data_IF_905076858634
#
_entry.id   IF_905076858634
#
_cell.length_a   1.000
_cell.length_b   1.000
_cell.length_c   1.000
_cell.angle_alpha   90.00
_cell.angle_beta   90.00
_cell.angle_gamma   90.00
#
_symmetry.space_group_name_H-M   'P 1'
#
loop_
_entity.id
_entity.type
_entity.pdbx_description
1 polymer ?
#
# COMPACT_ATOMS: atom_id res chain seq x y z
N UNK A 1 -20.68 21.06 -8.44
CA UNK A 1 -21.37 19.65 -7.84
C UNK A 1 -20.55 18.66 -8.74
N UNK A 2 -19.72 18.66 -9.93
CA UNK A 2 -18.90 17.48 -10.14
C UNK A 2 -17.56 17.66 -9.79
N UNK A 3 -17.36 19.22 -9.74
CA UNK A 3 -16.26 19.34 -9.26
C UNK A 3 -15.92 18.81 -7.61
N UNK A 4 -16.74 18.96 -6.71
CA UNK A 4 -16.78 19.00 -5.63
C UNK A 4 -16.32 17.20 -5.32
N UNK A 5 -17.05 16.41 -6.44
CA UNK A 5 -17.18 14.78 -6.89
C UNK A 5 -15.32 14.65 -6.96
N UNK A 6 -14.81 15.08 -8.17
CA UNK A 6 -13.45 15.26 -8.34
C UNK A 6 -12.81 15.51 -6.97
N UNK A 7 -12.81 16.10 -6.47
CA UNK A 7 -12.32 17.00 -5.08
C UNK A 7 -12.18 15.55 -4.35
N UNK A 8 -13.47 15.39 -3.68
CA UNK A 8 -13.45 14.05 -3.00
C UNK A 8 -13.16 12.82 -3.58
N UNK A 9 -12.62 12.29 -4.73
CA UNK A 9 -12.05 10.95 -5.68
C UNK A 9 -10.84 11.61 -5.55
N UNK A 10 -10.16 12.98 -5.61
CA UNK A 10 -8.56 13.46 -5.63
C UNK A 10 -8.39 13.00 -3.96
N UNK A 11 -9.01 13.78 -3.44
CA UNK A 11 -8.38 13.59 -1.72
C UNK A 11 -8.83 11.77 -1.18
N UNK A 12 -10.01 10.84 -1.52
CA UNK A 12 -10.11 10.05 -1.21
C UNK A 12 -8.62 8.75 -2.06
N UNK A 13 -8.03 8.91 -2.79
CA UNK A 13 -7.10 8.11 -3.70
C UNK A 13 -5.69 8.71 -3.30
N UNK A 14 -6.02 9.80 -3.44
CA UNK A 14 -4.27 10.69 -3.09
C UNK A 14 -4.20 11.16 -1.62
N UNK A 15 -5.20 10.98 -0.63
CA UNK A 15 -5.09 11.82 0.86
C UNK A 15 -4.33 11.06 1.56
N UNK A 16 -4.72 9.19 0.88
CA UNK A 16 -4.27 8.23 1.41
C UNK A 16 -2.90 7.82 2.05
N UNK A 17 -1.78 8.73 0.27
CA UNK A 17 -0.93 8.59 -0.29
C UNK A 17 0.17 10.46 0.69
N UNK A 18 -0.14 11.62 0.42
CA UNK A 18 0.39 12.42 0.76
C UNK A 18 0.53 13.48 2.15
N UNK A 19 1.10 13.64 2.38
CA UNK A 19 0.99 14.93 3.34
C UNK A 19 0.41 16.11 3.06
N UNK A 20 -0.23 17.01 3.49
CA UNK A 20 -0.72 18.03 3.58
C UNK A 20 -1.74 18.39 2.68
N UNK A 21 -2.33 17.26 2.04
CA UNK A 21 -3.61 17.95 0.71
C UNK A 21 -4.49 18.14 1.26
N UNK A 22 -4.87 19.94 1.17
CA UNK A 22 -5.70 20.17 2.27
C UNK A 22 -7.41 20.71 1.06
N UNK A 23 -8.32 20.14 1.43
CA UNK A 23 -9.88 20.35 0.89
C UNK A 23 -9.87 21.59 0.02
N UNK A 24 -9.21 22.56 0.78
CA UNK A 24 -9.61 23.86 0.27
C UNK A 24 -9.02 24.19 -0.46
N UNK A 25 -7.09 23.38 -0.78
CA UNK A 25 -6.24 24.53 -1.68
C UNK A 25 -6.86 23.06 -3.31
N UNK A 26 -7.26 22.03 -2.71
CA UNK A 26 -7.59 20.80 -4.12
C UNK A 26 -8.82 21.64 -4.86
N UNK A 27 -10.04 22.32 -4.16
CA UNK A 27 -10.95 22.87 -4.86
C UNK A 27 -11.01 24.16 -5.86
N UNK A 28 -10.15 25.10 -5.04
CA UNK A 28 -9.41 25.99 -5.94
C UNK A 28 -8.53 25.80 -7.15
N UNK A 29 -8.07 24.59 -6.85
CA UNK A 29 -7.02 24.24 -8.29
C UNK A 29 -8.10 23.46 -9.58
N UNK A 30 -9.18 22.73 -8.83
CA UNK A 30 -9.76 22.07 -9.48
C UNK A 30 -10.86 23.12 -10.49
N UNK A 31 -11.73 24.38 -9.82
CA UNK A 31 -12.20 25.04 -10.31
C UNK A 31 -11.40 25.72 -11.81
N UNK A 32 -9.87 26.09 -11.91
CA UNK A 32 -9.52 26.42 -12.92
C UNK A 32 -8.93 25.45 -14.04
N UNK A 33 -9.65 24.15 -13.90
CA UNK A 33 -9.16 22.99 -15.06
C UNK A 33 -8.52 22.30 -15.01
N UNK A 34 -7.81 22.54 -14.75
CA UNK A 34 -6.46 21.95 -14.53
C UNK A 34 -5.72 21.95 -13.38
N UNK A 35 -5.61 20.82 -12.32
CA UNK A 35 -5.03 20.43 -11.17
C UNK A 35 -3.90 20.37 -11.24
N UNK A 36 -2.76 20.82 -10.29
CA UNK A 36 -1.71 20.74 -10.51
C UNK A 36 -1.17 20.56 -9.35
N UNK A 37 -0.61 19.75 -8.89
CA UNK A 37 0.30 19.55 -7.43
C UNK A 37 1.63 19.20 -7.66
N UNK A 38 2.33 19.80 -6.84
CA UNK A 38 4.18 19.99 -7.26
C UNK A 38 4.65 19.86 -5.59
N UNK A 39 5.98 19.21 -5.62
CA UNK A 39 6.75 19.04 -4.65
C UNK A 39 6.23 18.54 -3.11
N UNK A 40 5.51 16.99 -3.25
CA UNK A 40 4.20 16.55 -2.66
C UNK A 40 5.35 15.74 -1.48
N UNK A 41 5.23 15.47 -0.33
CA UNK A 41 5.71 14.36 1.03
C UNK A 41 4.83 13.14 0.69
N UNK A 42 5.09 12.18 0.70
CA UNK A 42 4.60 10.82 1.16
C UNK A 42 4.25 10.71 2.26
N UNK A 43 2.86 9.96 2.96
CA UNK A 43 3.06 9.50 4.26
C UNK A 43 3.40 8.09 4.75
N UNK A 44 4.30 8.01 5.92
CA UNK A 44 4.43 6.96 6.45
C UNK A 44 4.12 5.54 5.60
N UNK A 45 2.61 6.25 5.48
CA UNK A 45 1.61 5.17 5.95
C UNK A 45 1.54 4.28 4.64
N UNK A 46 1.98 5.24 3.17
CA UNK A 46 1.58 5.17 1.69
C UNK A 46 2.21 3.82 1.33
N UNK A 47 2.83 2.74 1.91
CA UNK A 47 3.12 1.64 1.72
C UNK A 47 2.36 0.55 2.03
N UNK A 48 1.30 1.04 3.45
CA UNK A 48 0.84 -0.22 4.51
C UNK A 48 -0.23 -0.80 3.42
N UNK A 49 -0.98 -0.46 2.52
CA UNK A 49 -1.57 -1.38 1.21
C UNK A 49 -0.92 -2.51 0.69
N UNK A 50 0.58 -2.93 0.91
CA UNK A 50 1.17 -4.02 0.42
C UNK A 50 0.97 -4.50 2.13
N UNK A 51 0.32 -4.86 2.48
CA UNK A 51 0.62 -5.63 4.19
C UNK A 51 2.21 -5.91 4.28
N UNK A 52 3.21 -5.39 3.92
CA UNK A 52 3.96 -5.94 4.54
C UNK A 52 4.72 -5.01 5.58
N UNK A 53 5.66 -5.65 6.44
CA UNK A 53 5.85 -5.03 7.79
C UNK A 53 7.47 -3.85 7.40
N UNK A 54 6.72 -2.84 6.64
CA UNK A 54 7.59 -1.97 5.93
C UNK A 54 7.13 -0.64 6.44
N UNK A 55 7.52 0.43 6.13
CA UNK A 55 7.18 2.25 6.51
C UNK A 55 8.14 2.94 5.38
N UNK A 56 7.50 4.17 5.36
CA UNK A 56 7.96 4.93 4.36
C UNK A 56 9.22 5.80 5.62
N UNK A 57 10.53 5.96 5.22
CA UNK A 57 11.43 6.47 5.93
C UNK A 57 11.61 7.81 5.15
N UNK A 58 11.72 7.97 3.93
CA UNK A 58 11.32 9.49 2.94
C UNK A 58 10.52 9.02 1.96
N UNK A 59 9.60 9.80 1.56
CA UNK A 59 9.53 10.04 -0.05
C UNK A 59 8.73 11.21 -0.74
N UNK A 60 9.11 11.41 -1.46
CA UNK A 60 8.80 12.64 -2.82
C UNK A 60 8.12 11.91 -3.64
N UNK A 61 7.31 12.78 -4.18
CA UNK A 61 6.26 13.26 -5.45
C UNK A 61 6.20 14.14 -6.25
N UNK A 62 7.18 13.99 -7.22
CA UNK A 62 7.54 15.57 -7.75
C UNK A 62 5.86 16.13 -8.55
N UNK A 63 5.23 15.84 -9.38
CA UNK A 63 3.83 16.27 -9.52
C UNK A 63 2.80 15.43 -9.88
N UNK A 64 1.79 16.13 -9.81
CA UNK A 64 0.04 15.34 -9.81
C UNK A 64 -0.14 16.49 -10.91
N UNK A 65 -0.47 15.75 -12.19
CA UNK A 65 -1.38 16.78 -13.26
C UNK A 65 -2.66 16.21 -13.51
N UNK A 66 -3.53 16.25 -13.08
CA UNK A 66 -5.08 16.09 -13.89
C UNK A 66 -5.29 17.38 -14.33
N UNK A 67 -5.97 16.49 -16.06
CA UNK A 67 -6.45 17.45 -16.58
C UNK A 67 -7.89 16.75 -16.75
N UNK A 68 -9.22 17.69 -16.80
CA UNK A 68 -10.76 17.28 -16.34
C UNK A 68 -11.75 18.20 -17.73
N UNK A 69 -11.77 17.57 -18.56
CA UNK A 69 -12.58 18.13 -19.70
C UNK A 69 -13.96 18.57 -19.24
N UNK A 70 -13.89 19.52 -18.29
CA UNK A 70 -15.12 20.06 -17.60
C UNK A 70 -16.60 19.96 -18.66
N UNK A 71 -16.10 20.66 -19.46
CA UNK A 71 -17.15 20.97 -20.67
C UNK A 71 -17.46 19.86 -21.58
N UNK A 72 -16.66 18.85 -21.38
CA UNK A 72 -16.58 17.75 -22.25
C UNK A 72 -16.97 16.26 -21.36
N UNK A 73 -17.00 16.10 -20.56
CA UNK A 73 -16.90 14.87 -19.33
C UNK A 73 -18.05 13.93 -19.65
N UNK A 74 -17.33 12.90 -19.85
CA UNK A 74 -18.38 12.12 -20.55
C UNK A 74 -18.09 11.87 -21.53
N UNK A 75 -17.08 12.68 -22.26
CA UNK A 75 -17.26 12.62 -24.23
C UNK A 75 -15.33 12.78 -24.27
N UNK A 76 -14.73 13.13 -23.64
CA UNK A 76 -13.43 13.23 -23.34
C UNK A 76 -12.82 12.56 -22.28
N UNK A 77 -11.93 11.47 -22.31
CA UNK A 77 -10.76 11.14 -21.20
C UNK A 77 -10.15 12.23 -20.22
N UNK A 78 -10.04 11.95 -19.35
CA UNK A 78 -9.80 12.46 -17.88
C UNK A 78 -8.06 11.77 -18.08
N UNK A 79 -7.05 12.90 -18.22
CA UNK A 79 -6.01 12.55 -18.10
C UNK A 79 -4.78 12.65 -16.93
N UNK A 80 -4.46 11.78 -16.60
CA UNK A 80 -3.84 11.76 -15.16
C UNK A 80 -2.10 11.39 -15.60
N UNK A 81 -1.28 12.56 -15.24
CA UNK A 81 0.12 12.21 -15.23
C UNK A 81 0.95 12.19 -13.39
N UNK A 82 1.38 11.95 -13.52
CA UNK A 82 2.50 11.37 -12.18
C UNK A 82 4.01 11.21 -12.50
N UNK A 83 4.65 12.13 -11.76
CA UNK A 83 6.08 11.85 -12.17
C UNK A 83 7.06 12.20 -10.81
N UNK A 84 7.86 11.48 -10.90
CA UNK A 84 8.99 11.56 -9.64
C UNK A 84 8.42 10.97 -8.72
N UNK A 85 7.85 9.77 -8.23
CA UNK A 85 7.81 8.73 -7.45
C UNK A 85 9.18 8.53 -6.57
N UNK A 86 9.38 8.76 -5.54
CA UNK A 86 10.46 8.68 -4.91
C UNK A 86 10.48 7.83 -3.87
N UNK A 87 10.38 6.78 -2.93
CA UNK A 87 10.23 6.49 -1.95
C UNK A 87 12.11 5.59 -1.31
N UNK A 88 11.94 6.01 -0.39
CA UNK A 88 13.00 5.42 1.09
C UNK A 88 12.02 4.36 1.71
N UNK A 89 12.39 3.56 1.83
CA UNK A 89 11.31 2.66 2.86
C UNK A 89 12.62 1.63 3.65
N UNK A 90 12.25 1.68 4.65
CA UNK A 90 12.57 0.66 5.75
C UNK A 90 11.73 -0.14 6.45
N UNK A 91 12.53 -1.20 7.49
CA UNK A 91 11.71 -2.13 7.70
C UNK A 91 11.41 -1.44 9.05
N UNK A 92 10.25 -1.89 9.20
CA UNK A 92 9.21 -1.75 10.34
C UNK A 92 9.24 -3.21 11.51
N UNK A 93 10.30 -4.25 11.21
CA UNK A 93 10.27 -5.35 12.16
C UNK A 93 11.44 -5.15 13.52
N UNK A 94 11.92 -4.39 13.38
CA UNK A 94 12.47 -4.19 14.99
C UNK A 94 11.50 -4.10 16.36
N UNK A 95 11.58 -4.98 16.49
CA UNK A 95 11.04 -5.67 18.39
C UNK A 95 11.76 -5.72 19.28
N UNK A 96 12.56 -5.99 18.52
CA UNK A 96 13.84 -6.49 19.47
C UNK A 96 14.25 -5.09 20.06
N UNK A 97 14.68 -4.61 21.27
CA UNK A 97 15.50 -4.00 21.78
C UNK A 97 15.23 -2.47 22.15
N UNK A 98 13.91 -1.98 21.98
CA UNK A 98 13.70 -0.96 22.38
C UNK A 98 12.22 -0.79 22.44
N UNK A 99 11.21 -0.74 24.06
CA UNK A 99 9.92 -0.55 24.82
C UNK A 99 8.95 -1.82 24.68
N UNK A 100 9.05 -2.28 25.39
CA UNK A 100 7.98 -3.44 26.09
C UNK A 100 6.40 -3.26 24.94
N UNK A 101 6.70 -2.33 24.40
CA UNK A 101 5.02 -1.36 23.60
C UNK A 101 5.20 -1.70 22.00
N UNK A 102 6.19 -1.68 21.69
CA UNK A 102 6.65 -1.85 19.95
C UNK A 102 5.59 -2.77 19.25
N UNK A 103 5.66 -4.46 19.62
CA UNK A 103 4.77 -5.20 19.31
C UNK A 103 2.75 -4.61 19.33
N UNK A 104 2.73 -4.28 20.54
CA UNK A 104 1.67 -4.15 20.75
C UNK A 104 1.17 -2.80 19.84
N UNK A 105 2.03 -1.44 19.43
CA UNK A 105 1.37 -0.28 18.68
C UNK A 105 1.85 -1.09 17.33
N UNK A 106 2.64 -1.59 16.62
CA UNK A 106 2.11 -2.35 15.93
C UNK A 106 1.18 -2.86 15.22
N UNK A 107 0.50 -3.82 16.67
CA UNK A 107 -0.97 -4.41 16.42
C UNK A 107 -1.84 -3.51 16.52
N UNK A 108 -1.87 -2.59 17.27
CA UNK A 108 -2.73 -0.92 17.81
C UNK A 108 -2.91 -0.75 16.11
N UNK A 109 -1.72 0.13 15.63
CA UNK A 109 -1.59 0.81 14.42
C UNK A 109 -2.39 -0.34 13.05
N UNK A 110 -2.14 -1.82 13.01
CA UNK A 110 -2.87 -2.34 12.18
C UNK A 110 -4.21 -3.11 12.56
N UNK A 111 -4.69 -2.74 13.41
CA UNK A 111 -5.80 -2.79 14.23
C UNK A 111 -7.14 -1.86 13.24
N UNK A 112 -6.05 -0.28 13.58
CA UNK A 112 -6.86 0.82 13.06
C UNK A 112 -6.98 0.88 11.60
N UNK A 113 -5.95 0.75 11.02
CA UNK A 113 -5.88 0.46 9.69
C UNK A 113 -7.21 -0.06 8.82
N UNK A 114 -6.99 -1.50 9.55
CA UNK A 114 -8.32 -2.35 9.14
C UNK A 114 -9.46 -1.83 9.41
N UNK A 115 -9.79 -1.72 10.16
CA UNK A 115 -11.04 -0.88 10.67
C UNK A 115 -11.02 0.63 10.21
N UNK A 116 -10.38 1.51 9.63
CA UNK A 116 -10.75 2.38 8.93
C UNK A 116 -11.29 1.94 7.79
N UNK A 117 -10.29 0.80 6.99
CA UNK A 117 -10.45 0.37 5.84
C UNK A 117 -11.52 -0.48 6.01
N UNK A 118 -12.23 -1.23 6.57
CA UNK A 118 -13.66 -1.95 6.89
C UNK A 118 -15.02 -0.96 7.13
N UNK A 119 -14.52 0.10 8.13
CA UNK A 119 -15.27 1.73 8.08
C UNK A 119 -15.65 2.46 5.92
N UNK A 120 -14.47 2.49 5.47
CA UNK A 120 -14.63 2.86 4.33
C UNK A 120 -15.27 2.18 3.38
N UNK A 121 -14.93 0.92 3.28
CA UNK A 121 -16.12 -0.11 2.62
C UNK A 121 -17.27 -0.77 2.88
N UNK A 122 -17.49 -0.08 3.99
CA UNK A 122 -19.50 -0.25 4.31
C UNK A 122 -19.79 1.33 4.05
N UNK A 123 -19.34 2.45 4.48
CA UNK A 123 -19.61 3.71 3.87
C UNK A 123 -19.98 3.40 2.22
N UNK A 124 -19.03 3.22 1.74
CA UNK A 124 -19.07 3.14 0.14
C UNK A 124 -20.01 2.31 -0.38
N UNK A 125 -20.40 1.20 0.59
CA UNK A 125 -21.58 0.36 -0.04
C UNK A 125 -22.74 0.77 0.08
N UNK A 126 -23.11 1.75 1.48
CA UNK A 126 -24.29 2.57 1.56
C UNK A 126 -23.99 4.19 0.92
N UNK A 127 -22.86 4.85 0.44
CA UNK A 127 -22.99 5.76 -0.80
C UNK A 127 -23.61 5.08 -1.80
N UNK A 128 -22.88 3.94 -2.22
CA UNK A 128 -23.01 3.34 -3.49
C UNK A 128 -24.89 3.41 -4.26
N UNK A 129 -25.66 3.41 -3.00
CA UNK A 129 -26.99 3.77 -3.44
C UNK A 129 -27.29 4.66 -3.46
N UNK A 130 -26.63 6.05 -2.89
CA UNK A 130 -27.02 7.73 -3.62
C UNK A 130 -26.34 7.81 -4.58
N UNK A 131 -27.24 7.70 -5.78
CA UNK A 131 -27.49 8.40 -7.13
C UNK A 131 -26.97 7.19 -8.13
N UNK A 132 -27.94 6.93 -8.57
CA UNK A 132 -27.59 5.70 -9.78
C UNK A 132 -26.71 6.68 -11.06
N UNK A 133 -26.94 8.14 -10.99
CA UNK A 133 -26.52 9.12 -12.07
C UNK A 133 -24.95 9.19 -11.62
N UNK A 134 -24.69 9.46 -11.10
CA UNK A 134 -23.43 9.44 -10.20
C UNK A 134 -22.02 8.48 -10.27
N UNK A 135 -22.41 7.17 -10.25
CA UNK A 135 -22.28 6.10 -10.05
C UNK A 135 -22.18 5.67 -11.64
N UNK A 136 -22.53 6.16 -12.26
CA UNK A 136 -22.17 6.14 -14.42
C UNK A 136 -21.25 6.83 -14.82
N UNK A 137 -21.21 8.39 -14.13
CA UNK A 137 -20.17 9.28 -14.73
C UNK A 137 -19.09 8.88 -14.06
N UNK A 138 -18.61 8.62 -12.87
CA UNK A 138 -17.42 7.72 -12.12
C UNK A 138 -17.17 6.75 -12.99
N UNK A 139 -18.07 5.97 -13.10
CA UNK A 139 -17.38 4.58 -13.92
C UNK A 139 -16.80 5.07 -15.36
N UNK A 140 -17.41 5.73 -16.25
CA UNK A 140 -17.30 6.51 -17.76
C UNK A 140 -15.74 6.87 -17.22
N UNK A 141 -15.61 7.84 -15.93
CA UNK A 141 -14.10 8.53 -15.93
C UNK A 141 -13.07 7.48 -15.55
N UNK A 142 -13.30 6.48 -14.96
CA UNK A 142 -12.66 5.31 -14.54
C UNK A 142 -12.16 4.55 -15.74
N UNK A 143 -13.22 4.42 -16.71
CA UNK A 143 -13.59 3.44 -17.64
C UNK A 143 -12.47 3.68 -19.19
N UNK A 144 -12.39 5.46 -18.95
CA UNK A 144 -11.57 6.19 -20.16
C UNK A 144 -10.70 6.93 -19.80
N UNK A 145 -10.05 6.95 -18.60
CA UNK A 145 -8.63 7.69 -17.65
C UNK A 145 -7.64 7.08 -18.40
N UNK A 146 -6.93 8.22 -18.73
CA UNK A 146 -5.62 8.42 -19.34
C UNK A 146 -3.89 8.44 -18.17
N UNK A 147 -3.06 7.57 -18.21
CA UNK A 147 -2.70 7.35 -16.99
C UNK A 147 -0.68 7.46 -17.53
N UNK A 148 -0.45 8.32 -17.26
CA UNK A 148 0.79 8.43 -17.78
C UNK A 148 1.55 8.77 -15.92
N UNK A 149 2.64 7.73 -16.09
CA UNK A 149 3.19 7.73 -14.57
C UNK A 149 4.64 7.43 -14.86
N UNK A 150 5.78 8.28 -14.60
CA UNK A 150 6.92 8.37 -14.88
C UNK A 150 7.78 9.01 -13.88
N UNK A 151 8.66 8.04 -13.93
CA UNK A 151 10.27 8.19 -12.99
C UNK A 151 9.65 7.96 -11.83
N UNK A 152 9.70 6.18 -11.25
CA UNK A 152 9.45 5.86 -10.43
C UNK A 152 10.61 5.36 -9.71
N UNK A 153 11.34 5.54 -8.50
CA UNK A 153 11.85 4.47 -7.73
C UNK A 153 11.49 4.35 -6.44
N UNK A 154 11.63 2.71 -6.11
CA UNK A 154 11.16 2.54 -4.78
C UNK A 154 12.66 2.09 -4.47
N UNK A 155 12.87 2.29 -3.37
CA UNK A 155 14.65 1.76 -2.39
C UNK A 155 13.82 1.14 -1.08
N UNK A 156 14.40 -0.44 -0.85
CA UNK A 156 14.12 -0.28 0.78
C UNK A 156 15.18 -0.53 1.18
N UNK A 157 15.66 -0.31 2.16
CA UNK A 157 17.06 -0.26 2.67
C UNK A 157 16.62 -1.47 4.02
N UNK A 158 17.66 -2.40 4.31
CA UNK A 158 17.50 -3.05 5.26
C UNK A 158 18.97 -3.66 6.05
N UNK A 159 19.14 -3.12 7.67
CA UNK A 159 19.88 -3.35 8.07
C UNK A 159 19.91 -4.50 9.48
N UNK A 160 18.32 -4.85 9.41
CA UNK A 160 18.09 -5.67 10.88
C UNK A 160 17.88 -7.23 10.19
N UNK A 161 17.49 -7.54 9.17
CA UNK A 161 17.06 -8.69 8.83
C UNK A 161 18.16 -9.67 8.46
N UNK A 162 19.37 -8.92 8.29
CA UNK A 162 20.90 -9.96 8.13
C UNK A 162 21.66 -8.95 8.97
N UNK A 163 22.04 -9.52 10.35
CA UNK A 163 22.99 -8.54 10.81
C UNK A 163 24.52 -8.39 9.99
N UNK A 164 25.05 -7.19 10.12
CA UNK A 164 26.71 -7.32 9.85
C UNK A 164 26.69 -7.46 7.75
N UNK A 165 25.67 -7.64 7.37
CA UNK A 165 25.69 -7.89 5.84
C UNK A 165 24.11 -7.07 5.22
N UNK A 166 24.35 -5.88 5.57
CA UNK A 166 23.15 -4.05 5.06
C UNK A 166 22.80 -4.45 3.70
N UNK A 167 21.99 -4.68 3.29
CA UNK A 167 21.37 -4.84 1.70
C UNK A 167 20.19 -3.90 1.24
N UNK A 168 19.93 -3.49 0.02
CA UNK A 168 18.77 -2.74 -0.28
C UNK A 168 18.39 -3.46 -1.30
N UNK A 169 17.09 -3.52 -1.75
CA UNK A 169 16.34 -3.49 -2.76
C UNK A 169 15.56 -2.26 -3.58
N UNK A 170 15.02 -2.63 -4.50
CA UNK A 170 14.69 -1.30 -5.21
C UNK A 170 13.93 -1.97 -6.71
N UNK A 171 13.15 -1.35 -6.72
CA UNK A 171 12.34 -1.06 -8.36
C UNK A 171 12.02 0.12 -8.66
N UNK A 172 12.98 0.62 -10.31
CA UNK A 172 12.92 1.58 -11.17
C UNK A 172 11.50 1.77 -12.19
N UNK A 173 11.24 2.48 -12.71
CA UNK A 173 10.43 2.40 -13.84
C UNK A 173 10.55 3.55 -14.11
N UNK A 174 10.84 4.01 -15.80
CA UNK A 174 10.90 5.31 -16.42
C UNK A 174 9.86 5.58 -16.59
N UNK A 175 8.51 5.00 -17.31
CA UNK A 175 7.25 5.20 -17.58
C UNK A 175 6.72 3.86 -17.51
N UNK A 176 4.94 4.66 -17.14
CA UNK A 176 4.25 3.65 -16.94
C UNK A 176 2.86 4.08 -18.02
N UNK A 177 2.26 3.88 -19.11
CA UNK A 177 1.12 4.57 -19.53
C UNK A 177 -0.03 3.58 -20.17
N UNK A 178 -0.90 4.47 -19.61
CA UNK A 178 -2.06 3.05 -19.98
C UNK A 178 -3.15 4.19 -20.70
N UNK A 179 -3.83 3.30 -22.07
CA UNK A 179 -4.79 4.66 -22.83
C UNK A 179 -6.01 3.04 -22.80
N UNK A 180 -7.42 3.42 -22.99
CA UNK A 180 -8.55 2.81 -23.44
C UNK A 180 -8.36 2.61 -25.06
N UNK A 181 -8.78 1.63 -25.11
CA UNK A 181 -8.34 1.03 -26.94
C UNK A 181 -9.35 0.46 -27.64
N UNK A 182 -9.89 0.85 -28.82
CA UNK A 182 -10.85 -0.65 -29.38
C UNK A 182 -10.28 -1.61 -29.80
N UNK A 183 -10.96 -2.49 -30.85
CA UNK A 183 -10.79 -3.75 -31.71
C UNK A 183 -9.51 -3.63 -32.02
N UNK A 184 -9.20 -2.46 -32.84
CA UNK A 184 -7.94 -2.47 -33.61
C UNK A 184 -6.89 -2.16 -32.90
N UNK A 185 -7.48 -1.94 -31.88
CA UNK A 185 -6.28 -1.37 -31.34
C UNK A 185 -5.65 0.14 -30.91
N UNK A 186 -6.43 1.06 -31.84
CA UNK A 186 -6.90 2.57 -31.66
C UNK A 186 -7.17 2.98 -30.13
N UNK A 187 -6.66 4.36 -29.93
CA UNK A 187 -7.30 4.84 -29.17
C UNK A 187 -8.39 5.01 -28.89
N UNK A 188 -9.65 5.15 -27.71
CA UNK A 188 -10.85 5.11 -28.26
C UNK A 188 -11.58 5.79 -27.12
N UNK A 189 -13.02 5.97 -26.88
CA UNK A 189 -13.51 6.41 -25.53
C UNK A 189 -14.70 6.07 -25.57
N UNK A 190 -15.39 5.07 -24.94
CA UNK A 190 -16.24 3.95 -24.41
C UNK A 190 -17.25 4.54 -23.43
N UNK A 191 -18.85 4.72 -23.59
CA UNK A 191 -19.89 4.98 -22.97
C UNK A 191 -20.72 4.20 -22.48
N UNK A 192 -21.27 4.17 -21.63
CA UNK A 192 -22.88 3.39 -21.00
C UNK A 192 -22.43 1.81 -21.44
N UNK A 193 -23.45 1.25 -21.88
CA UNK A 193 -23.46 -0.22 -21.35
C UNK A 193 -22.19 -0.63 -22.58
N UNK A 194 -21.31 -0.01 -22.88
CA UNK A 194 -19.69 -0.33 -23.84
C UNK A 194 -18.92 -0.29 -22.67
N UNK A 195 -18.65 0.31 -21.63
CA UNK A 195 -17.81 0.33 -20.43
C UNK A 195 -18.02 -1.39 -19.91
N UNK A 196 -18.79 -2.20 -19.80
CA UNK A 196 -18.80 -3.12 -19.62
C UNK A 196 -17.91 -4.45 -20.46
N UNK A 197 -17.91 -3.99 -21.51
CA UNK A 197 -16.48 -4.18 -22.14
C UNK A 197 -15.37 -3.21 -22.81
N UNK A 198 -14.53 -3.47 -21.69
CA UNK A 198 -13.36 -2.47 -21.51
C UNK A 198 -12.00 -3.35 -22.47
N UNK A 199 -11.09 -2.79 -22.81
CA UNK A 199 -10.19 -2.70 -23.56
C UNK A 199 -9.07 -1.35 -23.06
N UNK A 200 -7.63 -1.54 -22.72
CA UNK A 200 -7.17 -0.59 -22.36
C UNK A 200 -5.37 -1.64 -23.08
N UNK A 201 -4.62 -0.62 -23.47
CA UNK A 201 -3.15 -0.82 -23.76
C UNK A 201 -2.90 -0.09 -22.56
N UNK A 202 -1.30 -1.08 -22.17
CA UNK A 202 -0.36 -0.18 -21.36
C UNK A 202 0.80 -0.38 -21.93
N UNK A 203 2.04 0.55 -21.76
CA UNK A 203 3.36 0.67 -22.33
C UNK A 203 3.77 1.00 -20.79
N UNK A 204 4.77 -0.12 -20.95
CA UNK A 204 6.38 -0.34 -19.66
C UNK A 204 6.96 0.52 -20.51
N UNK A 205 7.99 0.81 -20.08
CA UNK A 205 9.47 1.09 -20.51
C UNK A 205 10.82 1.03 -19.14
N UNK A 206 11.29 0.43 -19.24
CA UNK A 206 12.42 0.02 -18.31
C UNK A 206 12.39 0.10 -16.82
N UNK A 207 11.29 -1.28 -16.79
CA UNK A 207 10.84 -1.84 -15.17
C UNK A 207 12.28 -2.71 -15.13
N UNK A 208 12.67 -2.27 -13.96
CA UNK A 208 14.18 -3.04 -13.27
C UNK A 208 13.67 -3.16 -11.99
N UNK A 209 14.25 -4.07 -11.59
CA UNK A 209 14.21 -4.85 -9.93
C UNK A 209 15.55 -5.10 -9.80
N UNK A 210 16.10 -4.47 -8.80
CA UNK A 210 17.91 -4.40 -8.45
C UNK A 210 17.52 -4.93 -6.69
N UNK A 211 18.92 -5.56 -6.20
CA UNK A 211 19.36 -6.12 -5.04
C UNK A 211 20.52 -5.93 -4.98
N UNK A 212 20.46 -4.66 -4.16
CA UNK A 212 22.57 -4.34 -3.47
C UNK A 212 22.61 -5.08 -2.44
N UNK A 213 23.43 -6.40 -2.15
CA UNK A 213 24.08 -6.87 -0.96
C UNK A 213 25.35 -5.67 -0.01
N UNK A 214 25.36 -5.65 0.75
CA UNK A 214 26.63 -4.98 1.49
C UNK A 214 26.86 -3.73 1.66
N UNK A 215 25.60 -3.20 1.27
CA UNK A 215 25.77 -1.22 1.30
C UNK A 215 25.65 -0.54 2.24
N UNK A 216 26.43 0.42 1.88
CA UNK A 216 25.96 1.68 3.49
C UNK A 216 24.69 2.03 2.96
N UNK A 217 24.12 2.26 3.82
CA UNK A 217 22.51 3.22 3.92
C UNK A 217 22.71 4.46 3.46
N UNK A 218 21.74 5.03 2.32
CA UNK A 218 22.09 6.64 2.33
C UNK A 218 22.04 7.18 3.12
N UNK A 219 23.10 7.94 3.88
CA UNK A 219 23.07 9.17 4.71
C UNK A 219 23.30 10.61 3.98
N UNK A 220 22.00 11.30 4.02
CA UNK A 220 21.74 13.02 3.92
C UNK A 220 22.35 13.82 5.07
N UNK A 221 23.26 14.42 4.37
CA UNK A 221 23.71 15.72 5.66
C UNK A 221 22.10 16.80 6.17
N UNK A 222 21.32 16.99 5.16
CA UNK A 222 20.25 17.22 5.45
C UNK A 222 18.68 16.46 5.63
N UNK A 223 17.72 16.84 6.40
CA UNK A 223 16.61 15.75 6.51
C UNK A 223 16.22 15.67 5.36
N UNK A 224 15.60 14.91 4.66
CA UNK A 224 14.95 14.67 3.45
C UNK A 224 13.71 15.36 3.38
N UNK A 225 13.21 16.10 4.38
CA UNK A 225 11.83 16.81 4.41
C UNK A 225 12.33 18.34 3.87
N UNK A 226 13.48 18.49 3.85
CA UNK A 226 14.29 19.75 3.20
C UNK A 226 14.89 19.70 2.16
N UNK A 227 14.91 18.58 1.29
CA UNK A 227 15.31 18.57 -0.24
C UNK A 227 15.13 19.13 -0.68
N UNK A 228 15.44 19.96 -1.75
CA UNK A 228 15.12 20.38 -3.32
C UNK A 228 14.55 19.12 -3.92
N UNK A 229 13.81 19.48 -4.85
CA UNK A 229 13.35 18.29 -5.87
C UNK A 229 14.64 18.00 -6.67
N UNK A 230 14.93 18.89 -7.21
CA UNK A 230 16.62 18.68 -7.73
C UNK A 230 17.27 17.35 -6.93
N UNK A 231 17.79 17.79 -5.53
CA UNK A 231 18.68 16.68 -4.61
C UNK A 231 17.54 15.86 -4.51
N UNK A 232 16.78 15.71 -4.72
CA UNK A 232 15.79 14.01 -4.78
C UNK A 232 16.17 13.39 -5.82
N UNK A 233 16.20 14.11 -7.21
CA UNK A 233 16.82 13.51 -8.69
C UNK A 233 17.82 13.09 -8.28
N UNK A 234 18.79 13.97 -7.95
CA UNK A 234 20.39 13.28 -7.72
C UNK A 234 19.87 12.09 -7.16
N UNK A 235 19.55 12.05 -5.64
CA UNK A 235 19.76 10.44 -4.97
C UNK A 235 19.00 9.90 -5.82
N UNK A 236 18.29 9.59 -6.29
CA UNK A 236 17.29 8.84 -6.87
C UNK A 236 17.70 8.13 -8.97
N UNK A 237 18.10 9.20 -9.43
CA UNK A 237 18.43 8.70 -11.08
C UNK A 237 19.63 8.95 -11.01
N UNK A 238 20.46 9.09 -10.43
CA UNK A 238 22.08 9.05 -10.57
C UNK A 238 22.44 8.07 -11.08
N UNK A 239 21.47 6.54 -11.18
CA UNK A 239 21.75 5.21 -11.81
C UNK A 239 20.83 5.23 -13.78
N UNK A 240 20.76 6.14 -13.78
CA UNK A 240 19.72 5.80 -14.81
C UNK A 240 20.17 7.03 -16.07
N UNK A 241 21.14 8.13 -16.18
CA UNK A 241 21.34 8.97 -16.99
C UNK A 241 22.88 8.93 -17.81
N UNK A 242 23.43 8.90 -18.30
CA UNK A 242 24.73 8.99 -18.46
C UNK A 242 26.46 9.53 -17.71
N UNK A 243 26.90 9.26 -17.32
CA UNK A 243 28.33 9.53 -17.44
C UNK A 243 28.50 10.69 -17.10
N UNK A 244 29.08 10.53 -16.02
CA UNK A 244 29.76 12.06 -15.24
C UNK A 244 30.69 11.35 -13.93
N UNK A 245 31.62 11.32 -14.05
CA UNK A 245 32.98 10.70 -13.08
C UNK A 245 32.76 11.56 -11.83
N UNK A 246 32.79 10.67 -10.31
CA UNK A 246 33.38 11.54 -9.46
C UNK A 246 32.67 11.38 -7.99
N UNK A 247 31.37 10.65 -7.75
CA UNK A 247 30.32 10.13 -7.09
C UNK A 247 30.35 8.80 -7.48
N UNK A 248 30.37 7.71 -6.18
CA UNK A 248 30.29 6.27 -6.05
C UNK A 248 28.95 6.20 -6.83
N UNK A 249 28.70 6.06 -8.40
CA UNK A 249 27.84 5.40 -8.81
C UNK A 249 27.77 3.67 -8.70
N UNK A 250 26.89 3.04 -8.07
CA UNK A 250 26.86 2.04 -7.63
C UNK A 250 26.07 1.59 -9.04
N UNK A 251 26.41 0.68 -9.84
CA UNK A 251 25.89 -0.30 -10.80
C UNK A 251 25.32 -1.35 -9.82
N UNK A 252 23.68 -1.11 -9.99
CA UNK A 252 22.74 -1.96 -9.26
C UNK A 252 22.95 -3.44 -10.00
N UNK A 253 23.32 -4.57 -8.51
CA UNK A 253 23.15 -5.45 -8.81
C UNK A 253 21.45 -6.40 -9.48
N UNK A 254 20.95 -5.96 -10.54
CA UNK A 254 19.83 -6.56 -11.17
C UNK A 254 19.58 -8.07 -10.50
N UNK A 255 18.31 -7.92 -9.96
CA UNK A 255 17.40 -8.97 -10.47
C UNK A 255 16.60 -9.09 -12.04
N UNK A 256 15.77 -8.48 -12.12
CA UNK A 256 15.43 -8.17 -13.49
C UNK A 256 16.45 -6.84 -14.22
N UNK A 257 16.86 -7.05 -15.18
CA UNK A 257 17.05 -6.25 -16.27
C UNK A 257 16.29 -5.01 -16.34
N UNK A 258 16.70 -4.47 -16.76
CA UNK A 258 15.37 -3.15 -17.22
C UNK A 258 14.72 -3.60 -18.77
N UNK A 259 13.55 -3.97 -18.19
CA UNK A 259 12.88 -4.72 -19.19
C UNK A 259 11.72 -3.49 -19.98
N UNK A 260 11.16 -3.65 -21.25
CA UNK A 260 10.51 -2.67 -22.05
C UNK A 260 9.31 -3.51 -22.59
N UNK A 261 7.96 -3.36 -22.68
CA UNK A 261 7.10 -3.69 -22.71
C UNK A 261 5.61 -2.81 -23.05
N UNK A 262 4.65 -4.30 -24.04
CA UNK A 262 3.40 -3.71 -23.98
C UNK A 262 2.43 -4.70 -23.26
N UNK A 263 1.29 -4.19 -22.83
CA UNK A 263 0.36 -5.29 -22.59
C UNK A 263 -1.44 -5.01 -22.93
N UNK A 264 -1.89 -5.63 -23.45
CA UNK A 264 -3.31 -5.46 -23.01
C UNK A 264 -3.85 -5.94 -22.77
N UNK A 265 -5.17 -5.53 -21.93
CA UNK A 265 -6.19 -6.19 -21.13
C UNK A 265 -7.11 -5.89 -21.77
N UNK A 266 -8.30 -6.82 -21.57
CA UNK A 266 -9.54 -7.21 -22.02
C UNK A 266 -10.63 -7.66 -21.33
N UNK A 267 -11.38 -6.49 -20.88
CA UNK A 267 -12.53 -7.40 -19.90
C UNK A 267 -14.00 -7.89 -20.99
N UNK A 268 -15.14 -8.54 -20.98
CA UNK A 268 -15.59 -8.81 -21.61
C UNK A 268 -17.47 -8.75 -21.12
N UNK A 269 -18.06 -8.63 -21.43
CA UNK A 269 -19.66 -8.89 -20.70
C UNK A 269 -19.51 -9.98 -19.63
N UNK A 270 -20.38 -10.08 -18.85
CA UNK A 270 -20.64 -11.74 -18.22
C UNK A 270 -21.38 -12.74 -18.51
N UNK A 271 -22.70 -11.73 -19.48
CA UNK A 271 -22.93 -12.41 -20.33
C UNK A 271 -22.26 -13.25 -21.39
N UNK A 272 -21.73 -12.54 -22.38
CA UNK A 272 -21.19 -12.56 -23.12
C UNK A 272 -19.57 -13.97 -22.94
N UNK A 273 -19.40 -13.80 -21.89
CA UNK A 273 -18.23 -14.79 -21.27
C UNK A 273 -18.76 -15.90 -21.31
N UNK A 274 -20.18 -16.36 -20.49
CA UNK A 274 -20.96 -17.03 -20.32
C UNK A 274 -21.42 -17.97 -21.30
N UNK A 275 -21.37 -17.34 -22.87
CA UNK A 275 -22.02 -18.04 -23.99
C UNK A 275 -20.57 -18.23 -24.83
N UNK A 276 -20.08 -17.26 -25.16
CA UNK A 276 -18.71 -17.41 -25.54
C UNK A 276 -17.76 -18.51 -24.94
N UNK A 277 -17.59 -19.02 -23.55
CA UNK A 277 -16.88 -19.94 -23.02
C UNK A 277 -15.31 -19.29 -22.82
N UNK A 278 -15.23 -17.87 -23.07
CA UNK A 278 -14.10 -17.15 -22.87
C UNK A 278 -14.16 -16.55 -21.54
N UNK A 279 -12.32 -16.14 -20.87
CA UNK A 279 -12.48 -15.95 -19.53
C UNK A 279 -13.23 -14.53 -19.33
N UNK A 280 -13.90 -14.09 -18.70
CA UNK A 280 -14.46 -12.87 -18.46
C UNK A 280 -13.03 -11.50 -18.62
N UNK A 281 -12.28 -11.98 -18.28
CA UNK A 281 -10.55 -10.93 -17.95
C UNK A 281 -10.08 -11.61 -18.41
N UNK A 282 -9.51 -10.97 -19.37
CA UNK A 282 -8.07 -11.30 -20.53
C UNK A 282 -6.92 -10.52 -20.05
N UNK A 283 -5.33 -10.71 -19.90
CA UNK A 283 -4.42 -9.93 -19.63
C UNK A 283 -3.67 -10.19 -21.20
N UNK A 284 -3.38 -9.70 -22.44
CA UNK A 284 -1.70 -10.65 -22.46
C UNK A 284 -0.62 -9.65 -22.64
N UNK A 285 0.50 -9.84 -21.86
CA UNK A 285 2.25 -9.16 -21.64
C UNK A 285 2.74 -9.21 -23.13
N UNK A 286 3.66 -8.53 -23.94
CA UNK A 286 4.93 -8.87 -24.51
C UNK A 286 5.67 -7.95 -24.24
N UNK A 287 6.88 -8.50 -23.39
CA UNK A 287 8.19 -7.90 -22.94
C UNK A 287 9.23 -8.34 -23.92
N UNK A 288 9.77 -7.35 -24.05
CA UNK A 288 11.57 -7.03 -24.66
C UNK A 288 12.10 -8.29 -24.21
N UNK A 289 13.60 -8.38 -24.49
CA UNK A 289 14.55 -9.46 -23.62
C UNK A 289 14.70 -9.29 -22.12
N UNK A 290 13.96 -10.41 -21.43
CA UNK A 290 13.88 -10.60 -20.12
C UNK A 290 15.33 -11.36 -19.33
N UNK A 291 15.73 -10.50 -18.68
CA UNK A 291 16.93 -11.23 -18.38
C UNK A 291 16.79 -11.18 -17.02
N UNK A 292 16.87 -12.48 -16.14
CA UNK A 292 16.91 -12.38 -15.11
C UNK A 292 18.28 -13.13 -14.51
N UNK A 293 18.87 -12.57 -12.95
CA UNK A 293 20.23 -12.86 -12.72
C UNK A 293 20.03 -12.41 -10.74
N UNK A 294 20.13 -13.33 -10.55
CA UNK A 294 20.28 -13.77 -8.86
C UNK A 294 21.64 -14.14 -8.14
N UNK A 295 22.22 -13.04 -7.68
CA UNK A 295 23.61 -12.80 -7.26
C UNK A 295 23.25 -14.29 -5.86
N UNK A 296 24.80 -14.79 -5.13
CA UNK A 296 24.46 -15.37 -4.58
C UNK A 296 24.60 -14.74 -2.94
N UNK A 297 25.17 -13.53 -2.67
CA UNK A 297 24.68 -12.51 -1.61
C UNK A 297 23.48 -11.81 -1.82
N UNK A 298 22.40 -11.75 -3.26
CA UNK A 298 21.30 -11.63 -3.51
C UNK A 298 20.21 -12.70 -2.42
N UNK A 299 20.43 -13.76 -3.10
CA UNK A 299 20.13 -15.07 -2.42
C UNK A 299 19.90 -15.05 -1.11
N UNK A 300 20.98 -14.85 -0.27
CA UNK A 300 21.44 -14.99 0.79
C UNK A 300 20.55 -13.79 1.48
N UNK A 301 20.46 -12.42 1.21
CA UNK A 301 19.60 -11.62 1.54
C UNK A 301 18.24 -11.28 1.46
N UNK A 302 17.59 -12.03 0.16
CA UNK A 302 16.24 -12.43 0.12
C UNK A 302 15.50 -13.50 1.29
N UNK A 303 16.39 -14.52 1.67
CA UNK A 303 15.83 -15.35 2.38
C UNK A 303 15.73 -15.31 3.98
N UNK A 304 16.52 -14.20 4.15
CA UNK A 304 16.86 -13.78 5.60
C UNK A 304 15.84 -12.60 5.66
N UNK A 305 15.32 -11.44 4.34
CA UNK A 305 14.13 -10.93 4.37
C UNK A 305 13.14 -11.57 4.71
N UNK A 306 12.61 -12.87 4.15
CA UNK A 306 11.64 -13.76 3.90
C UNK A 306 11.75 -14.47 5.63
N UNK A 307 12.52 -14.72 6.30
CA UNK A 307 12.49 -15.13 7.76
C UNK A 307 12.55 -14.02 8.58
N UNK A 308 12.86 -12.96 8.48
CA UNK A 308 12.48 -11.66 9.35
C UNK A 308 10.66 -11.23 9.10
N UNK A 309 10.14 -11.35 8.11
CA UNK A 309 8.57 -10.65 7.60
C UNK A 309 7.90 -12.32 8.54
N UNK A 310 8.52 -13.38 7.82
CA UNK A 310 7.47 -14.38 8.85
C UNK A 310 7.39 -14.38 10.07
N UNK A 311 8.86 -14.28 10.75
CA UNK A 311 8.99 -14.23 12.44
C UNK A 311 7.90 -12.79 12.51
N UNK A 312 8.31 -11.75 12.13
CA UNK A 312 7.48 -10.99 13.12
C UNK A 312 6.11 -10.91 12.56
N UNK A 313 5.43 -11.57 11.32
CA UNK A 313 4.19 -11.75 11.32
C UNK A 313 3.58 -12.71 12.28
N UNK A 314 4.41 -13.79 12.72
CA UNK A 314 3.83 -14.98 13.68
C UNK A 314 4.28 -13.78 15.10
N UNK A 315 4.77 -13.26 15.40
CA UNK A 315 5.40 -12.46 16.68
C UNK A 315 3.85 -11.27 16.69
N UNK A 316 3.36 -10.76 15.64
CA UNK A 316 1.96 -9.89 15.86
C UNK A 316 0.77 -10.57 15.80
N UNK A 317 0.84 -11.60 14.97
CA UNK A 317 -0.06 -12.76 15.29
C UNK A 317 -0.27 -13.35 16.76
N UNK A 318 0.30 -13.87 17.40
CA UNK A 318 0.50 -14.36 19.09
C UNK A 318 0.92 -12.80 19.65
N UNK A 319 0.78 -11.59 19.39
CA UNK A 319 1.18 -10.46 20.55
C UNK A 319 0.10 -10.33 21.76
N UNK A 320 -0.91 -10.73 21.80
CA UNK A 320 -1.51 -11.18 22.86
C UNK A 320 -1.38 -11.90 23.93
N UNK A 321 -0.47 -13.26 23.50
CA UNK A 321 0.32 -14.51 24.33
C UNK A 321 1.36 -13.51 25.04
N UNK A 322 2.10 -12.78 24.14
CA UNK A 322 3.40 -12.44 24.62
C UNK A 322 4.06 -11.91 25.29
N UNK A 323 4.93 -12.04 26.44
CA UNK A 323 5.05 -11.75 27.57
C UNK A 323 5.61 -10.17 27.58
N UNK A 324 5.17 -8.75 28.29
CA UNK A 324 5.49 -7.84 28.53
C UNK A 324 7.35 -7.84 29.34
N UNK A 325 8.09 -8.83 29.80
CA UNK A 325 9.56 -8.80 30.21
C UNK A 325 10.41 -9.70 29.21
N UNK A 326 11.39 -8.44 29.40
CA UNK A 326 12.67 -9.29 28.34
C UNK A 326 12.75 -10.56 28.71
N UNK A 327 13.29 -11.52 27.81
CA UNK A 327 13.80 -12.85 27.49
C UNK A 327 15.02 -13.12 28.85
N UNK A 328 15.87 -12.28 28.72
CA UNK A 328 16.84 -12.14 30.20
C UNK A 328 15.85 -12.70 31.13
N UNK A 329 15.21 -11.36 31.43
CA UNK A 329 14.76 -11.64 33.27
C UNK A 329 13.99 -12.74 33.32
N UNK A 330 13.32 -13.16 32.10
CA UNK A 330 11.90 -14.22 32.94
C UNK A 330 12.01 -15.05 31.24
N UNK A 331 13.05 -16.11 31.58
CA UNK A 331 13.07 -17.38 30.19
C UNK A 331 11.94 -17.82 30.22
N UNK A 332 11.24 -18.59 31.43
CA UNK A 332 10.26 -19.59 31.74
C UNK A 332 9.12 -18.85 30.76
N UNK A 333 8.57 -17.56 31.04
CA UNK A 333 7.53 -16.71 30.57
C UNK A 333 7.84 -16.70 29.21
N UNK A 334 8.55 -17.00 28.55
CA UNK A 334 9.02 -17.00 27.29
C UNK A 334 8.23 -18.54 26.67
N UNK A 335 8.94 -19.66 27.71
CA UNK A 335 8.81 -20.81 27.26
C UNK A 335 7.07 -21.63 27.13
N UNK A 336 6.29 -20.54 28.27
CA UNK A 336 5.17 -20.72 28.01
C UNK A 336 4.48 -20.06 27.14
N UNK A 337 5.17 -19.15 26.89
CA UNK A 337 4.45 -18.12 25.63
C UNK A 337 4.64 -18.98 24.17
N UNK A 338 5.50 -19.70 23.96
CA UNK A 338 6.04 -20.63 22.62
C UNK A 338 4.85 -21.74 22.70
N UNK A 339 4.98 -22.31 24.23
CA UNK A 339 3.60 -23.23 23.78
C UNK A 339 2.82 -23.00 24.13
N UNK A 340 2.01 -21.87 24.42
CA UNK A 340 0.58 -21.47 24.47
C UNK A 340 0.27 -21.00 22.68
N UNK A 341 1.27 -20.79 22.22
CA UNK A 341 1.10 -20.05 20.83
C UNK A 341 0.73 -21.31 19.82
N UNK A 342 1.69 -22.47 20.29
CA UNK A 342 1.67 -23.73 19.27
C UNK A 342 0.61 -24.20 19.67
N UNK A 343 -0.12 -24.27 21.17
CA UNK A 343 -1.32 -25.21 21.60
C UNK A 343 -2.24 -24.35 21.09
N UNK A 344 -2.60 -23.26 20.85
CA UNK A 344 -3.48 -22.07 20.00
C UNK A 344 -3.52 -22.63 18.71
N UNK A 345 -2.58 -22.75 17.84
CA UNK A 345 -2.69 -23.12 16.52
C UNK A 345 -3.77 -24.41 16.76
N UNK A 346 -2.90 -25.37 17.44
CA UNK A 346 -3.34 -27.01 17.41
C UNK A 346 -4.95 -26.78 17.57
N UNK A 347 -5.32 -26.10 18.66
CA UNK A 347 -6.55 -25.97 18.90
C UNK A 347 -7.40 -25.47 18.14
N UNK A 348 -6.63 -24.22 17.25
CA UNK A 348 -8.07 -23.94 16.27
C UNK A 348 -7.88 -24.81 14.53
N UNK A 349 -6.88 -25.69 13.97
CA UNK A 349 -7.03 -26.42 13.22
C UNK A 349 -7.88 -27.41 13.65
N UNK A 350 -7.78 -27.73 15.03
CA UNK A 350 -8.64 -29.00 15.24
C UNK A 350 -10.11 -28.69 15.27
N UNK A 351 -10.26 -27.33 15.40
CA UNK A 351 -11.83 -26.80 15.75
C UNK A 351 -12.39 -26.99 17.18
N UNK A 352 -11.63 -27.55 17.80
CA UNK A 352 -12.08 -27.68 19.32
C UNK A 352 -11.88 -26.52 20.18
N UNK A 353 -12.87 -26.15 20.88
CA UNK A 353 -12.83 -25.02 22.17
C UNK A 353 -13.62 -25.97 23.32
N UNK A 354 -12.78 -25.75 24.59
CA UNK A 354 -13.74 -26.09 25.69
C UNK A 354 -14.73 -25.04 26.39
N UNK A 355 -15.68 -25.77 27.09
CA UNK A 355 -16.78 -24.98 27.45
C UNK A 355 -16.11 -23.27 28.41
N UNK A 356 -15.53 -23.70 28.96
CA UNK A 356 -14.38 -22.81 29.80
C UNK A 356 -13.85 -21.59 28.97
N UNK A 357 -13.52 -21.70 27.92
CA UNK A 357 -12.92 -20.71 26.90
C UNK A 357 -14.06 -20.49 26.37
N UNK A 358 -14.92 -20.83 25.92
CA UNK A 358 -16.04 -20.39 25.09
C UNK A 358 -16.22 -19.51 26.32
N UNK A 359 -17.03 -19.75 27.54
CA UNK A 359 -17.60 -18.71 28.93
C UNK A 359 -16.59 -17.72 28.76
N UNK A 360 -15.59 -17.84 29.06
CA UNK A 360 -14.57 -16.97 28.97
C UNK A 360 -14.38 -15.75 27.55
N UNK A 361 -14.59 -15.81 26.94
CA UNK A 361 -14.49 -15.11 25.22
C UNK A 361 -15.83 -14.60 25.79
N UNK A 362 -17.11 -15.29 25.87
CA UNK A 362 -18.60 -14.39 25.51
C UNK A 362 -18.36 -13.47 26.76
N UNK A 363 -17.76 -13.82 27.79
CA UNK A 363 -17.61 -12.70 28.82
C UNK A 363 -16.81 -11.59 28.57
N UNK A 364 -15.76 -11.45 28.02
CA UNK A 364 -14.66 -10.86 27.40
C UNK A 364 -15.67 -9.70 26.30
N UNK A 365 -16.11 -10.88 25.35
CA UNK A 365 -16.93 -10.34 23.87
C UNK A 365 -18.09 -9.07 24.82
N UNK A 366 -18.72 -9.54 25.77
CA UNK A 366 -19.67 -8.72 26.77
C UNK A 366 -19.56 -7.62 26.78
N UNK A 367 -18.30 -7.29 27.63
CA UNK A 367 -17.41 -6.51 28.17
C UNK A 367 -16.96 -5.83 26.70
N UNK A 368 -16.29 -5.86 26.03
CA UNK A 368 -15.33 -5.21 24.95
C UNK A 368 -16.83 -4.41 24.28
N UNK A 369 -17.56 -5.35 24.08
CA UNK A 369 -18.98 -4.82 22.49
C UNK A 369 -19.37 -3.41 23.60
N UNK A 370 -19.93 -3.73 24.69
CA UNK A 370 -20.53 -3.16 25.85
C UNK A 370 -19.55 -1.52 25.67
N UNK A 371 -18.44 -1.59 26.17
CA UNK A 371 -18.00 -0.24 26.43
C UNK A 371 -17.04 0.22 25.05
N UNK A 372 -17.22 -0.24 23.65
CA UNK A 372 -16.72 -0.03 22.73
C UNK A 372 -17.79 0.76 22.24
N UNK A 373 -19.38 -0.08 21.72
CA UNK A 373 -20.37 0.58 21.84
C UNK A 373 -20.87 2.10 22.41
N UNK A 374 -20.71 1.96 24.00
CA UNK A 374 -20.49 3.40 24.48
C UNK A 374 -19.72 3.97 24.23
N UNK A 375 -18.83 4.05 23.91
CA UNK A 375 -17.52 5.61 23.51
C UNK A 375 -18.23 5.40 22.01
N UNK A 376 -18.30 4.70 21.45
CA UNK A 376 -19.02 5.05 19.96
C UNK A 376 -20.38 6.22 20.32
N UNK A 377 -20.86 5.69 20.71
CA UNK A 377 -22.53 6.17 21.22
C UNK A 377 -22.25 8.03 21.76
N UNK A 378 -20.83 7.87 22.69
CA UNK A 378 -20.82 9.37 23.52
C UNK A 378 -20.27 10.20 22.58
N UNK A 379 -19.83 9.87 21.44
CA UNK A 379 -18.88 11.09 19.99
C UNK A 379 -19.84 10.19 18.93
N UNK A 380 -21.07 11.12 18.27
CA UNK A 380 -21.18 10.42 17.39
C UNK A 380 -20.33 10.83 16.14
N UNK A 381 -19.27 11.56 16.19
CA UNK A 381 -18.48 11.97 15.08
C UNK A 381 -17.95 11.00 15.22
N UNK A 382 -17.07 10.46 15.94
CA UNK A 382 -16.04 9.45 16.49
C UNK A 382 -16.41 8.41 15.26
N UNK A 383 -15.37 7.93 14.52
CA UNK A 383 -15.44 6.69 13.72
C UNK A 383 -15.25 5.52 14.25
N UNK A 384 -13.73 5.81 15.35
CA UNK A 384 -12.88 4.90 16.03
C UNK A 384 -12.48 4.69 17.44
N UNK A 385 -11.93 4.04 18.05
CA UNK A 385 -12.05 4.44 19.07
C UNK A 385 -10.74 3.77 19.42
N UNK A 386 -9.39 4.70 19.77
CA UNK A 386 -8.11 4.34 20.15
C UNK A 386 -7.74 4.97 20.84
N UNK A 387 -8.15 6.12 21.79
CA UNK A 387 -7.57 6.51 22.47
C UNK A 387 -8.25 6.05 24.29
N UNK A 388 -8.44 4.80 24.47
CA UNK A 388 -9.27 4.73 25.20
C UNK A 388 -8.42 3.70 26.29
N UNK A 389 -8.07 4.08 27.09
CA UNK A 389 -6.72 2.74 27.48
C UNK A 389 -7.83 1.28 28.26
N UNK A 390 -9.18 1.59 28.34
CA UNK A 390 -9.82 0.57 29.04
C UNK A 390 -9.88 -0.68 27.28
N UNK A 391 -10.33 -0.34 26.88
CA UNK A 391 -9.78 -0.63 25.24
C UNK A 391 -8.54 -1.22 24.78
N UNK A 392 -7.81 -0.16 25.28
CA UNK A 392 -6.52 -0.99 24.86
C UNK A 392 -5.69 -2.04 25.62
N UNK A 393 -6.30 -1.93 27.20
CA UNK A 393 -6.20 -3.18 27.60
C UNK A 393 -6.43 -4.44 27.72
N UNK A 394 -8.38 -4.21 26.86
CA UNK A 394 -8.66 -5.67 26.31
C UNK A 394 -8.35 -5.81 24.83
N UNK A 395 -7.92 -4.98 23.95
CA UNK A 395 -7.00 -5.31 22.86
C UNK A 395 -5.48 -5.79 23.01
N UNK A 396 -4.98 -5.77 24.28
CA UNK A 396 -4.27 -6.94 24.86
C UNK A 396 -4.29 -8.13 24.54
N UNK A 397 -5.02 -8.31 25.82
CA UNK A 397 -5.85 -9.85 25.28
C UNK A 397 -6.30 -10.74 24.09
N UNK A 398 -7.05 -9.87 23.03
CA UNK A 398 -7.33 -10.78 21.98
C UNK A 398 -6.66 -10.65 20.90
N UNK A 399 -7.10 -11.16 19.99
CA UNK A 399 -6.72 -11.30 18.44
C UNK A 399 -6.84 -10.71 17.62
N UNK A 400 -6.28 -9.66 17.15
CA UNK A 400 -6.35 -8.59 16.02
C UNK A 400 -8.20 -9.31 14.89
N UNK A 401 -7.96 -10.51 14.52
CA UNK A 401 -8.73 -10.98 14.00
C UNK A 401 -9.92 -10.54 14.66
N UNK A 402 -10.26 -11.34 16.01
CA UNK A 402 -11.69 -11.43 16.56
C UNK A 402 -11.68 -10.39 17.40
N UNK A 403 -11.03 -8.86 17.13
CA UNK A 403 -10.76 -7.27 17.63
C UNK A 403 -11.75 -6.94 16.54
N UNK A 404 -11.36 -7.11 15.18
CA UNK A 404 -11.94 -6.53 14.26
C UNK A 404 -12.98 -7.10 13.78
N UNK A 405 -14.01 -7.90 14.71
CA UNK A 405 -15.07 -8.66 14.08
C UNK A 405 -16.38 -8.23 15.52
N UNK A 406 -16.00 -7.74 16.91
CA UNK A 406 -16.23 -7.03 18.01
C UNK A 406 -16.69 -5.73 18.05
N UNK A 407 -15.52 -5.27 16.69
CA UNK A 407 -15.44 -3.73 16.57
C UNK A 407 -16.36 -3.43 15.20
#
# INVERSE_FOLDING_TARGET
MLEDQVTFLLQKYLGNYVKGLSKEALKISVWQGDVELTNMQLKPEALNALKLPVKVKAGFLGSVRLKVPWSRLGQEPVLVYLDRIFILAEPATQVEGCSEDAVQEAKKSRIREMETKLLESKQQLNSEMNTSWLGSVVNTIIGNLKLSITNIHIRYEDLESNPGHPFAAGATLDELSAVTVDDSGRETFVTGGALERIQKSVELKRLAFYLDSDISPWNIHKSWEDLLPSEWSEVFEVGSKEKKANTVISNHNYILQPVSGNAKYSKLRADESKTSGQPLQKAAVNLDDVTLCLSKDGYRDILKLADNFSSFNQRLKYAHLRPLVPVKSHPSLWWKYAYRAVSDQIKKASGKMSWEQVLKNARLRKRYISLYASLLKADASRMVVDDNKDIEDLDREVDIEVILQWR
#
